data_IF_078604196297
#
_entry.id   IF_078604196297
#
_cell.length_a   1.000
_cell.length_b   1.000
_cell.length_c   1.000
_cell.angle_alpha   90.00
_cell.angle_beta   90.00
_cell.angle_gamma   90.00
#
_symmetry.space_group_name_H-M   'P 1'
#
loop_
_entity.id
_entity.type
_entity.pdbx_description
1 polymer ?
#
# COMPACT_ATOMS: atom_id res chain seq x y z
N UNK A 1 -7.45 10.22 -7.04
CA UNK A 1 -8.64 9.45 -7.67
C UNK A 1 -9.84 9.13 -7.34
N UNK A 2 -10.69 9.15 -7.39
CA UNK A 2 -12.43 9.12 -6.73
C UNK A 2 -12.19 7.94 -5.93
N UNK A 3 -13.00 7.37 -4.62
CA UNK A 3 -13.45 6.09 -4.03
C UNK A 3 -13.91 5.18 -4.98
N UNK A 4 -14.69 5.13 -6.42
CA UNK A 4 -15.48 4.65 -7.69
C UNK A 4 -14.22 3.58 -8.47
N UNK A 5 -13.15 4.82 -8.73
CA UNK A 5 -11.55 4.44 -9.19
C UNK A 5 -11.24 3.52 -8.00
N UNK A 6 -10.86 3.65 -6.68
CA UNK A 6 -10.37 2.43 -6.11
C UNK A 6 -10.93 1.34 -5.99
N UNK A 7 -12.36 1.75 -5.72
CA UNK A 7 -13.04 0.24 -5.70
C UNK A 7 -13.04 -0.66 -6.63
N UNK A 8 -13.00 -0.06 -8.10
CA UNK A 8 -12.15 -1.15 -9.66
C UNK A 8 -11.11 -1.27 -9.73
N UNK A 9 -10.43 -0.60 -9.48
CA UNK A 9 -8.86 -0.79 -9.38
C UNK A 9 -8.69 -2.04 -8.05
N UNK A 10 -9.61 -2.40 -6.96
CA UNK A 10 -9.19 -3.85 -6.33
C UNK A 10 -10.01 -4.48 -6.56
N UNK A 11 -11.22 -4.18 -7.13
CA UNK A 11 -12.35 -5.43 -7.82
C UNK A 11 -11.20 -6.28 -9.31
N UNK A 12 -10.19 -5.18 -10.00
CA UNK A 12 -9.89 -5.37 -11.51
C UNK A 12 -8.80 -6.37 -10.84
N UNK A 13 -7.74 -6.26 -9.75
CA UNK A 13 -6.45 -6.84 -9.26
C UNK A 13 -7.55 -8.04 -8.57
N UNK A 14 -8.50 -8.57 -8.23
CA UNK A 14 -9.19 -9.52 -7.66
C UNK A 14 -9.65 -10.32 -9.33
N UNK A 15 -9.68 -9.52 -9.88
CA UNK A 15 -9.96 -10.52 -11.53
C UNK A 15 -11.31 -10.70 -11.19
N UNK A 16 -12.35 -9.72 -10.48
CA UNK A 16 -13.78 -10.05 -10.47
C UNK A 16 -14.60 -8.98 -11.12
N UNK A 17 -15.46 -10.06 -11.62
CA UNK A 17 -16.79 -8.82 -12.24
C UNK A 17 -17.43 -7.69 -11.71
N UNK A 18 -17.68 -6.96 -12.24
CA UNK A 18 -19.09 -5.92 -11.50
C UNK A 18 -20.18 -6.78 -10.87
N UNK A 19 -20.93 -7.80 -11.59
CA UNK A 19 -21.67 -8.83 -11.26
C UNK A 19 -21.77 -9.67 -10.78
N UNK A 20 -20.31 -10.06 -10.02
CA UNK A 20 -19.91 -11.18 -9.08
C UNK A 20 -19.91 -10.05 -7.71
N UNK A 21 -19.01 -9.12 -7.33
CA UNK A 21 -18.97 -7.86 -6.78
C UNK A 21 -20.52 -7.63 -6.19
N UNK A 22 -21.56 -7.30 -7.16
CA UNK A 22 -22.74 -7.17 -6.77
C UNK A 22 -23.41 -7.98 -5.99
N UNK A 23 -23.51 -8.83 -6.31
CA UNK A 23 -23.87 -10.71 -5.70
C UNK A 23 -23.24 -10.82 -4.56
N UNK A 24 -22.17 -10.68 -4.28
CA UNK A 24 -21.72 -10.50 -2.92
C UNK A 24 -22.52 -9.56 -1.83
N UNK A 25 -22.28 -8.41 -2.33
CA UNK A 25 -23.05 -7.39 -1.90
C UNK A 25 -24.42 -7.43 -1.64
N UNK A 26 -25.17 -8.11 -2.09
CA UNK A 26 -26.55 -8.22 -2.32
C UNK A 26 -27.45 -6.70 -2.77
N UNK A 27 -26.64 -6.39 -4.04
CA UNK A 27 -27.05 -5.33 -4.50
C UNK A 27 -27.26 -5.16 -6.42
N UNK A 28 -27.76 -4.28 -6.96
CA UNK A 28 -28.15 -4.23 -8.38
C UNK A 28 -26.88 -4.18 -9.08
N UNK A 29 -26.40 -5.01 -9.28
CA UNK A 29 -25.17 -4.49 -10.72
C UNK A 29 -25.24 -3.28 -11.53
N UNK A 30 -26.35 -2.77 -12.18
CA UNK A 30 -26.31 -1.36 -12.16
C UNK A 30 -25.66 0.04 -11.11
N UNK A 31 -26.39 -0.57 -9.90
CA UNK A 31 -26.07 0.20 -8.63
C UNK A 31 -24.48 0.38 -8.16
N UNK A 32 -23.96 -0.90 -8.61
CA UNK A 32 -22.34 -1.07 -7.97
C UNK A 32 -21.42 -0.12 -9.49
N UNK A 33 -21.78 -0.49 -10.67
CA UNK A 33 -21.79 -0.09 -11.51
C UNK A 33 -21.77 1.80 -11.98
N UNK A 34 -22.83 2.44 -11.16
CA UNK A 34 -22.60 3.67 -10.89
C UNK A 34 -21.48 4.09 -9.09
N UNK A 35 -21.43 3.28 -8.69
CA UNK A 35 -20.68 3.85 -7.62
C UNK A 35 -19.14 3.51 -8.33
N UNK A 36 -18.83 2.36 -9.21
CA UNK A 36 -17.39 2.40 -9.68
C UNK A 36 -16.82 3.47 -10.71
N UNK A 37 -18.19 4.09 -11.16
CA UNK A 37 -17.92 5.26 -12.49
C UNK A 37 -18.12 6.65 -11.47
N UNK A 38 -18.11 6.87 -10.28
CA UNK A 38 -18.45 7.87 -9.57
C UNK A 38 -19.52 8.82 -9.76
N UNK A 39 -20.85 8.06 -10.41
CA UNK A 39 -22.33 8.69 -10.90
C UNK A 39 -23.08 8.88 -9.53
N UNK A 40 -22.89 7.41 -8.20
CA UNK A 40 -23.47 8.18 -6.93
C UNK A 40 -22.24 7.77 -5.75
N UNK A 41 -22.75 8.75 -4.80
CA UNK A 41 -21.67 8.60 -3.60
C UNK A 41 -22.40 7.83 -2.52
N UNK A 42 -21.19 6.69 -2.32
CA UNK A 42 -21.71 5.55 -1.72
C UNK A 42 -21.49 5.98 -0.23
N UNK A 43 -22.54 5.76 0.73
CA UNK A 43 -22.77 5.67 2.52
C UNK A 43 -21.12 5.15 3.06
N UNK A 44 -21.12 5.42 4.01
CA UNK A 44 -19.43 4.67 4.64
C UNK A 44 -19.78 2.99 4.63
N UNK A 45 -20.85 2.81 5.27
CA UNK A 45 -21.59 1.17 5.45
C UNK A 45 -21.18 0.59 4.23
N UNK A 46 -21.96 1.06 2.84
CA UNK A 46 -21.87 0.11 1.60
C UNK A 46 -19.99 0.10 1.39
N UNK A 47 -19.14 1.40 1.27
CA UNK A 47 -17.48 1.58 1.13
C UNK A 47 -17.13 0.17 2.48
N UNK A 48 -17.89 0.13 3.34
CA UNK A 48 -16.93 -1.15 4.74
C UNK A 48 -17.20 -2.69 3.46
N UNK A 49 -19.02 -2.74 3.28
CA UNK A 49 -19.31 -3.68 2.41
C UNK A 49 -18.81 -4.16 1.34
N UNK A 50 -18.36 -3.45 0.23
CA UNK A 50 -17.49 -3.54 -0.64
C UNK A 50 -15.90 -3.55 -0.44
N UNK A 51 -15.01 -3.43 0.75
CA UNK A 51 -13.85 -3.56 0.97
C UNK A 51 -13.88 -5.27 1.67
N UNK A 52 -15.24 -5.35 2.25
CA UNK A 52 -15.24 -6.75 3.01
C UNK A 52 -15.28 -8.20 1.97
N UNK A 53 -16.26 -7.77 0.64
CA UNK A 53 -16.46 -8.14 -0.37
C UNK A 53 -15.14 -8.41 -1.39
N UNK A 54 -14.56 -7.39 -1.43
CA UNK A 54 -13.28 -7.57 -1.89
C UNK A 54 -11.95 -8.10 -1.12
N UNK A 55 -12.30 -8.08 -0.01
CA UNK A 55 -10.88 -8.39 1.08
C UNK A 55 -9.84 -7.68 0.63
N UNK A 56 -10.21 -6.70 1.04
CA UNK A 56 -9.05 -5.19 1.09
C UNK A 56 -9.50 -4.72 2.39
N UNK A 57 -7.99 -3.79 2.87
CA UNK A 57 -8.53 -2.91 4.10
C UNK A 57 -9.06 -1.53 3.48
N UNK A 58 -10.83 -1.19 4.72
CA UNK A 58 -11.28 -0.17 3.94
C UNK A 58 -10.25 1.09 4.01
N UNK A 59 -9.19 0.98 4.12
CA UNK A 59 -8.05 2.32 4.63
C UNK A 59 -7.63 2.42 3.05
N UNK A 60 -7.12 1.52 2.26
CA UNK A 60 -6.97 1.33 1.07
C UNK A 60 -7.92 2.50 0.28
N UNK A 61 -9.03 2.15 0.57
CA UNK A 61 -9.98 2.27 -0.12
C UNK A 61 -10.40 4.13 0.37
N UNK A 62 -10.35 4.57 1.12
CA UNK A 62 -10.68 5.91 2.06
C UNK A 62 -9.53 7.13 1.62
N UNK A 63 -8.46 6.24 1.76
CA UNK A 63 -7.12 6.85 2.52
C UNK A 63 -6.60 7.51 1.08
N UNK A 64 -6.41 9.18 1.46
CA UNK A 64 -6.26 10.79 0.40
C UNK A 64 -4.81 10.04 0.21
N UNK A 65 -4.70 10.30 -1.47
CA UNK A 65 -3.42 9.84 -1.85
C UNK A 65 -2.23 10.31 -1.36
N UNK A 66 -2.49 11.57 -1.02
CA UNK A 66 -1.56 12.41 -0.26
C UNK A 66 -1.71 13.16 0.83
N UNK A 67 -1.66 12.62 2.45
CA UNK A 67 -1.59 13.18 3.43
C UNK A 67 0.23 12.77 4.02
N UNK A 68 0.56 10.95 3.38
CA UNK A 68 1.62 10.59 3.81
C UNK A 68 1.97 10.22 2.73
N UNK A 69 3.04 10.47 2.01
CA UNK A 69 3.51 10.18 0.88
C UNK A 69 5.02 9.10 1.42
N UNK A 70 4.84 8.69 2.04
CA UNK A 70 6.25 8.05 2.75
C UNK A 70 6.45 6.67 2.90
N UNK A 71 5.28 5.73 2.35
CA UNK A 71 5.39 4.30 2.19
C UNK A 71 5.10 3.71 1.10
N UNK A 72 5.33 4.25 -0.13
CA UNK A 72 5.03 4.03 -1.85
C UNK A 72 6.05 3.65 -2.41
N UNK A 73 7.35 3.80 -2.06
CA UNK A 73 8.11 3.50 -3.14
C UNK A 73 9.49 2.66 -1.75
N UNK A 74 9.08 1.37 -1.32
CA UNK A 74 10.01 0.27 -1.40
C UNK A 74 9.87 -0.25 -3.07
N UNK A 75 11.40 -0.07 -2.99
CA UNK A 75 11.77 -0.92 -4.70
C UNK A 75 10.99 -2.45 -4.35
N UNK A 76 10.58 -3.02 -5.45
CA UNK A 76 9.95 -4.52 -5.36
C UNK A 76 10.61 -5.39 -4.73
N UNK A 77 12.10 -5.06 -5.47
CA UNK A 77 13.18 -5.98 -5.35
C UNK A 77 13.41 -6.06 -3.29
N UNK A 78 13.23 -5.11 -2.83
CA UNK A 78 13.05 -4.49 -1.52
C UNK A 78 12.34 -5.65 -0.61
N UNK A 79 11.05 -5.67 -1.13
CA UNK A 79 9.69 -6.12 -0.19
C UNK A 79 9.93 -7.82 -0.53
N UNK A 80 10.34 -8.10 -1.92
CA UNK A 80 10.83 -9.42 -2.16
C UNK A 80 11.97 -9.96 -1.14
N UNK A 81 12.75 -9.44 -0.75
CA UNK A 81 13.87 -9.46 0.23
C UNK A 81 13.54 -9.30 1.51
N UNK A 82 12.63 -8.72 1.99
CA UNK A 82 12.13 -8.32 3.49
C UNK A 82 11.61 -9.78 3.77
N UNK A 83 10.80 -10.12 2.82
CA UNK A 83 9.72 -11.44 2.81
C UNK A 83 11.06 -12.69 3.14
N UNK A 84 11.77 -12.97 2.35
CA UNK A 84 12.81 -13.42 2.62
C UNK A 84 13.34 -13.68 4.06
N UNK A 85 13.73 -12.38 4.69
CA UNK A 85 14.55 -12.74 5.70
C UNK A 85 13.30 -12.75 7.16
N UNK A 86 12.00 -13.44 6.91
CA UNK A 86 11.38 -14.46 7.88
C UNK A 86 11.63 -15.78 7.53
N UNK A 87 12.26 -15.91 6.94
CA UNK A 87 12.78 -17.70 6.73
C UNK A 87 13.90 -17.95 7.22
N UNK A 88 15.20 -17.12 7.42
CA UNK A 88 16.14 -17.14 8.17
C UNK A 88 15.81 -17.42 9.75
N UNK A 89 17.16 -18.12 10.05
CA UNK A 89 17.03 -18.23 11.44
C UNK A 89 17.49 -17.47 12.43
N UNK A 90 17.57 -17.20 13.93
CA UNK A 90 17.81 -16.12 14.51
C UNK A 90 19.45 -15.41 14.59
N UNK A 91 20.49 -16.27 14.16
CA UNK A 91 21.78 -16.08 13.61
C UNK A 91 21.79 -15.28 12.84
N UNK A 92 21.22 -16.05 11.61
CA UNK A 92 21.38 -15.21 10.16
C UNK A 92 20.48 -13.95 10.12
N UNK A 93 19.51 -13.63 10.94
CA UNK A 93 19.00 -12.53 11.19
C UNK A 93 19.93 -11.57 11.75
N UNK A 94 20.24 -11.65 12.82
CA UNK A 94 21.42 -10.80 13.44
C UNK A 94 22.37 -10.48 13.11
N UNK A 95 22.96 -11.42 11.85
CA UNK A 95 24.03 -10.87 11.22
C UNK A 95 23.40 -9.90 9.83
N UNK A 96 22.43 -9.81 9.50
CA UNK A 96 22.43 -9.31 8.35
C UNK A 96 21.56 -8.04 9.15
N UNK A 97 21.27 -7.59 10.62
CA UNK A 97 20.56 -6.42 11.12
C UNK A 97 21.87 -6.19 11.00
N UNK A 98 23.59 -6.43 11.82
CA UNK A 98 23.98 -6.18 11.95
C UNK A 98 25.13 -5.41 10.82
N UNK A 99 24.61 -5.92 9.44
CA UNK A 99 25.50 -5.36 7.95
C UNK A 99 24.67 -4.34 7.95
N UNK A 100 23.00 -4.38 8.05
CA UNK A 100 22.24 -3.75 7.34
C UNK A 100 22.61 -2.03 8.22
N UNK A 101 22.66 -2.22 9.76
CA UNK A 101 23.80 -1.23 10.93
C UNK A 101 24.62 -0.53 10.44
N UNK A 102 25.31 -1.21 9.88
CA UNK A 102 27.20 -0.81 9.61
C UNK A 102 26.90 -0.11 8.19
N UNK A 103 26.27 -0.85 7.36
CA UNK A 103 25.89 0.43 5.93
C UNK A 103 25.43 1.98 6.45
N UNK A 104 24.28 1.81 7.21
CA UNK A 104 23.52 2.74 7.86
C UNK A 104 24.04 4.29 8.70
N UNK A 105 24.98 3.17 9.46
CA UNK A 105 26.15 4.32 10.41
C UNK A 105 27.11 4.73 8.85
N UNK A 106 27.88 4.02 8.21
CA UNK A 106 28.34 4.79 6.97
C UNK A 106 28.03 5.83 5.95
N UNK A 107 26.58 5.37 5.92
CA UNK A 107 25.91 6.41 4.79
C UNK A 107 25.50 7.86 5.79
N UNK A 108 25.40 7.78 6.98
CA UNK A 108 25.60 8.59 7.85
C UNK A 108 26.91 9.48 8.13
N UNK A 109 27.42 9.53 8.32
CA UNK A 109 28.72 9.26 8.51
C UNK A 109 29.21 10.31 7.03
N UNK A 110 29.16 9.84 5.75
CA UNK A 110 29.30 10.42 5.25
C UNK A 110 28.68 12.10 4.57
N UNK A 111 27.19 11.64 4.58
CA UNK A 111 26.55 12.66 4.46
C UNK A 111 26.94 14.37 6.18
N UNK A 112 27.68 13.52 7.47
CA UNK A 112 27.64 14.64 8.00
C UNK A 112 29.19 14.99 7.88
N UNK A 113 30.15 14.56 6.99
CA UNK A 113 31.18 15.01 6.79
C UNK A 113 30.95 15.92 5.31
N UNK A 114 30.39 15.70 4.41
CA UNK A 114 29.82 16.38 3.47
C UNK A 114 29.17 17.66 3.82
N UNK A 115 28.26 17.82 5.13
CA UNK A 115 27.65 19.14 5.19
C UNK A 115 28.67 19.76 6.21
N UNK A 116 29.88 19.12 7.52
CA UNK A 116 30.50 20.09 7.80
C UNK A 116 31.99 20.92 6.41
N UNK A 117 32.10 19.80 5.46
CA UNK A 117 32.82 20.41 4.58
C UNK A 117 32.14 22.07 3.73
N UNK A 118 30.97 21.56 3.90
CA UNK A 118 29.90 22.54 3.23
C UNK A 118 29.84 24.01 3.77
N UNK A 119 30.49 23.71 5.27
CA UNK A 119 30.01 25.17 6.34
C UNK A 119 30.85 25.56 6.06
N UNK A 120 32.20 24.96 5.65
CA UNK A 120 33.68 25.71 5.96
C UNK A 120 34.57 26.24 5.32
N UNK A 121 33.24 26.42 3.56
CA UNK A 121 33.87 26.93 2.23
C UNK A 121 33.26 27.80 2.40
#
# INVERSE_FOLDING_TARGET
>A
MTIGDKIKKAREAKELSQKEVAALLKMNQSQYSKIENGKVDPQFSTIEKIAKALKVNIVDLVAAEDIFKDVSAYDKTIVEKVQLVDLLDDNEKKGLFSIIDGLVAKQKLKQSLSSALNLAS
#
